data_IF_993411383387
#
_entry.id   IF_993411383387
#
_cell.length_a   1.000
_cell.length_b   1.000
_cell.length_c   1.000
_cell.angle_alpha   90.00
_cell.angle_beta   90.00
_cell.angle_gamma   90.00
#
_symmetry.space_group_name_H-M   'P 1'
#
loop_
_entity.id
_entity.type
_entity.pdbx_description
1 polymer ?
#
# COMPACT_ATOMS: atom_id res chain seq x y z
N UNK A 1 -21.07 -50.44 -7.97
CA UNK A 1 -20.80 -49.43 -7.22
C UNK A 1 -21.90 -48.10 -6.67
N UNK A 2 -22.57 -47.88 -5.37
CA UNK A 2 -23.76 -46.92 -5.03
C UNK A 2 -23.39 -45.71 -5.23
N UNK A 3 -24.31 -45.23 -6.46
CA UNK A 3 -24.32 -44.18 -7.04
C UNK A 3 -23.91 -42.91 -6.22
N UNK A 4 -25.47 -43.25 -4.66
CA UNK A 4 -25.54 -41.63 -3.79
C UNK A 4 -24.38 -42.10 -3.03
N UNK A 5 -23.22 -43.00 -3.07
CA UNK A 5 -22.09 -43.06 -2.46
C UNK A 5 -20.84 -42.22 -2.85
N UNK A 6 -20.73 -42.36 -4.21
CA UNK A 6 -20.17 -41.79 -5.52
C UNK A 6 -20.00 -40.57 -5.39
N UNK A 7 -21.62 -40.00 -4.87
CA UNK A 7 -21.68 -38.88 -4.78
C UNK A 7 -21.39 -37.43 -3.95
N UNK A 8 -21.59 -38.73 -2.74
CA UNK A 8 -21.03 -38.43 -1.32
C UNK A 8 -19.54 -37.82 -1.55
N UNK A 9 -18.66 -38.65 -2.10
CA UNK A 9 -17.79 -38.74 -2.22
C UNK A 9 -16.85 -37.38 -3.01
N UNK A 10 -17.86 -37.40 -4.10
CA UNK A 10 -17.01 -36.40 -4.71
C UNK A 10 -18.15 -35.00 -4.14
N UNK A 11 -18.87 -34.80 -3.00
CA UNK A 11 -19.15 -33.86 -2.45
C UNK A 11 -18.45 -33.50 -1.19
N UNK A 12 -17.87 -34.35 -0.48
CA UNK A 12 -16.66 -34.01 0.25
C UNK A 12 -15.20 -33.43 -0.54
N UNK A 13 -15.01 -34.09 -1.32
CA UNK A 13 -13.43 -33.80 -2.21
C UNK A 13 -13.92 -32.05 -2.77
N UNK A 14 -15.10 -31.70 -3.13
CA UNK A 14 -15.47 -30.36 -3.64
C UNK A 14 -15.06 -29.50 -2.50
N UNK A 15 -15.72 -29.57 -1.27
CA UNK A 15 -15.93 -28.98 -0.24
C UNK A 15 -14.17 -28.77 0.17
N UNK A 16 -13.40 -29.88 0.26
CA UNK A 16 -11.81 -29.73 0.07
C UNK A 16 -11.29 -28.95 -0.25
N UNK A 17 -11.50 -28.51 -1.96
CA UNK A 17 -10.86 -28.10 -2.67
C UNK A 17 -11.44 -26.32 -2.74
N UNK A 18 -12.92 -26.46 -2.41
CA UNK A 18 -13.38 -24.96 -2.33
C UNK A 18 -12.52 -24.19 -0.90
N UNK A 19 -12.09 -25.08 0.20
CA UNK A 19 -11.91 -24.90 1.56
C UNK A 19 -10.18 -24.00 0.63
N UNK A 20 -9.35 -24.95 0.74
CA UNK A 20 -8.46 -24.90 0.32
C UNK A 20 -8.08 -23.44 -0.76
N UNK A 21 -8.82 -23.55 -1.21
CA UNK A 21 -9.41 -22.49 -2.45
C UNK A 21 -9.35 -20.56 -1.57
N UNK A 22 -10.22 -21.18 -1.12
CA UNK A 22 -10.48 -20.01 0.03
C UNK A 22 -9.39 -19.52 0.77
N UNK A 23 -8.89 -20.58 1.66
CA UNK A 23 -7.46 -20.23 2.42
C UNK A 23 -6.62 -19.63 1.45
N UNK A 24 -6.39 -20.28 0.32
CA UNK A 24 -4.88 -19.81 -0.91
C UNK A 24 -5.55 -18.61 -1.00
N UNK A 25 -6.99 -18.02 -1.64
CA UNK A 25 -7.15 -16.41 -1.69
C UNK A 25 -6.93 -15.39 -0.85
N UNK A 26 -7.90 -15.71 0.63
CA UNK A 26 -7.44 -14.74 1.26
C UNK A 26 -6.00 -15.13 1.81
N UNK A 27 -4.99 -15.89 1.85
CA UNK A 27 -3.36 -15.39 2.16
C UNK A 27 -2.83 -14.73 0.69
N UNK A 28 -3.44 -14.82 -0.61
CA UNK A 28 -3.33 -14.06 -1.34
C UNK A 28 -3.74 -12.42 -1.61
N UNK A 29 -4.53 -12.46 -1.20
CA UNK A 29 -5.11 -11.24 -0.82
C UNK A 29 -4.80 -10.33 0.57
N UNK A 30 -4.61 -11.15 1.33
CA UNK A 30 -4.02 -10.38 2.40
C UNK A 30 -2.80 -9.91 2.95
N UNK A 31 -1.58 -10.68 1.94
CA UNK A 31 -0.90 -10.37 1.48
C UNK A 31 -0.54 -8.95 0.55
N UNK A 32 -1.53 -9.17 -0.44
CA UNK A 32 -1.47 -7.82 -1.58
C UNK A 32 -1.86 -6.82 -0.69
N UNK A 33 -2.75 -6.48 0.37
CA UNK A 33 -3.95 -5.58 0.58
C UNK A 33 -3.74 -5.23 1.69
N UNK A 34 -3.51 -6.09 2.77
CA UNK A 34 -2.92 -5.58 4.11
C UNK A 34 -1.67 -5.26 4.54
N UNK A 35 -0.44 -6.29 4.08
CA UNK A 35 0.89 -5.72 3.94
C UNK A 35 1.39 -4.30 3.90
N UNK A 36 0.63 -3.99 2.13
CA UNK A 36 0.78 -2.41 1.46
C UNK A 36 0.22 -1.43 2.61
N UNK A 37 -0.96 -1.97 3.37
CA UNK A 37 -1.85 -0.50 4.07
C UNK A 37 -0.95 -0.27 5.14
N UNK A 38 -0.74 -1.41 5.86
CA UNK A 38 0.43 -1.17 6.76
C UNK A 38 1.84 -0.60 6.95
N UNK A 39 2.67 -1.41 5.98
CA UNK A 39 3.98 -1.01 5.30
C UNK A 39 3.83 0.71 5.01
N UNK A 40 2.73 1.24 4.59
CA UNK A 40 3.01 2.40 3.86
C UNK A 40 2.44 3.26 4.66
N UNK A 41 1.42 2.96 5.89
CA UNK A 41 1.28 3.84 7.07
C UNK A 41 2.41 3.94 7.99
N UNK A 42 3.02 3.16 8.74
CA UNK A 42 4.15 3.04 9.23
C UNK A 42 4.92 3.67 8.55
N UNK A 43 5.83 3.48 7.26
CA UNK A 43 6.39 4.28 6.58
C UNK A 43 6.15 5.94 6.83
N UNK A 44 5.01 6.08 6.63
CA UNK A 44 4.54 7.46 6.66
C UNK A 44 4.73 8.08 8.01
N UNK A 45 4.02 7.10 9.06
CA UNK A 45 3.96 7.87 10.23
C UNK A 45 5.27 8.19 10.56
N UNK A 46 6.94 7.72 10.41
CA UNK A 46 8.30 7.73 10.20
C UNK A 46 8.54 8.94 9.52
N UNK A 47 7.76 9.37 8.75
CA UNK A 47 8.46 11.16 7.94
C UNK A 47 8.91 10.18 6.55
N UNK A 48 8.63 9.05 6.37
CA UNK A 48 9.46 8.63 5.30
C UNK A 48 8.76 8.36 3.84
N UNK A 49 8.97 8.25 2.88
CA UNK A 49 8.30 8.05 1.65
C UNK A 49 8.22 6.52 1.58
N UNK A 50 7.22 6.08 1.10
CA UNK A 50 7.05 5.18 1.10
C UNK A 50 7.48 4.10 -0.02
N UNK A 51 7.80 2.83 -0.20
CA UNK A 51 8.94 2.47 -1.36
C UNK A 51 8.33 1.98 -2.08
N UNK A 52 7.01 1.42 -2.07
CA UNK A 52 6.07 0.96 -3.13
C UNK A 52 5.41 2.78 -3.78
N UNK A 53 5.87 3.49 -3.29
CA UNK A 53 5.46 4.79 -4.39
C UNK A 53 6.92 5.30 -4.90
N UNK A 54 8.12 5.22 -3.89
CA UNK A 54 9.16 5.28 -4.42
C UNK A 54 9.81 4.95 -5.72
N UNK A 55 9.92 3.34 -5.81
CA UNK A 55 10.35 2.43 -6.34
C UNK A 55 10.15 2.77 -7.73
N UNK A 56 8.93 3.30 -8.63
CA UNK A 56 9.00 3.46 -9.83
C UNK A 56 9.41 5.02 -10.35
N UNK A 57 9.64 5.47 -9.45
CA UNK A 57 10.02 6.88 -9.86
C UNK A 57 11.63 6.78 -9.16
N UNK A 58 12.28 5.91 -8.59
CA UNK A 58 13.84 5.46 -8.55
C UNK A 58 14.23 4.82 -9.63
N UNK A 59 13.69 4.04 -9.79
CA UNK A 59 14.07 3.24 -11.02
C UNK A 59 14.43 4.23 -12.22
N UNK A 60 13.37 5.00 -12.38
CA UNK A 60 13.40 5.82 -13.91
C UNK A 60 14.45 7.32 -13.47
N UNK A 61 14.57 7.53 -12.34
CA UNK A 61 15.68 8.51 -12.41
C UNK A 61 16.84 7.90 -12.62
N UNK A 62 17.32 6.44 -12.40
CA UNK A 62 18.43 5.62 -12.35
C UNK A 62 18.62 5.81 -14.03
N UNK A 63 17.76 5.50 -14.49
CA UNK A 63 18.05 5.52 -16.25
C UNK A 63 18.06 6.86 -16.83
N UNK A 64 17.90 8.01 -16.30
CA UNK A 64 17.85 9.29 -16.60
C UNK A 64 19.39 9.65 -16.21
N UNK A 65 19.88 9.39 -14.60
CA UNK A 65 21.14 9.67 -14.31
C UNK A 65 22.18 9.48 -15.40
N UNK A 66 22.14 7.88 -16.15
CA UNK A 66 22.87 7.06 -16.54
C UNK A 66 22.64 7.81 -18.22
N UNK A 67 22.37 8.07 -18.46
CA UNK A 67 21.80 9.23 -19.84
C UNK A 67 22.20 10.61 -20.03
N UNK A 68 22.97 10.57 -18.37
CA UNK A 68 23.44 12.50 -18.24
C UNK A 68 22.23 13.12 -18.52
N UNK A 69 20.84 13.14 -18.21
CA UNK A 69 19.31 13.82 -18.84
C UNK A 69 19.27 14.53 -17.26
N UNK A 70 19.99 15.55 -16.94
CA UNK A 70 19.90 16.47 -15.49
C UNK A 70 18.53 16.83 -15.40
N UNK A 71 18.11 17.66 -16.93
CA UNK A 71 16.91 18.25 -16.44
C UNK A 71 15.47 17.56 -16.81
N UNK A 72 15.67 16.00 -17.07
CA UNK A 72 14.65 15.24 -17.06
C UNK A 72 14.15 14.53 -15.42
N UNK A 73 15.59 14.63 -14.97
CA UNK A 73 15.76 14.17 -13.25
C UNK A 73 14.72 14.80 -12.61
N UNK A 74 15.03 16.42 -12.64
CA UNK A 74 14.81 17.53 -12.02
C UNK A 74 12.79 17.44 -12.13
N UNK A 75 12.46 17.38 -13.01
CA UNK A 75 10.53 17.11 -13.68
C UNK A 75 10.36 16.03 -13.50
N UNK A 76 10.93 14.71 -13.54
CA UNK A 76 10.53 13.85 -12.50
C UNK A 76 10.77 13.62 -10.87
N UNK A 77 11.49 14.08 -10.65
CA UNK A 77 11.50 14.26 -9.05
C UNK A 77 10.26 16.08 -8.75
N UNK A 78 10.20 16.37 -9.52
CA UNK A 78 8.53 17.05 -9.36
C UNK A 78 7.68 16.56 -9.42
N UNK A 79 7.78 15.54 -10.14
CA UNK A 79 6.35 14.94 -10.82
C UNK A 79 6.16 13.77 -9.67
N UNK A 80 7.44 13.28 -9.07
CA UNK A 80 7.31 12.47 -7.81
C UNK A 80 6.61 13.04 -6.55
N UNK A 81 7.09 14.03 -6.58
CA UNK A 81 6.99 14.83 -4.99
C UNK A 81 5.49 14.98 -4.81
N UNK A 82 4.92 16.11 -6.23
CA UNK A 82 3.20 15.60 -6.33
C UNK A 82 2.62 14.98 -6.13
N UNK A 83 2.89 14.08 -6.74
CA UNK A 83 2.59 12.36 -6.65
C UNK A 83 2.47 11.50 -5.32
N UNK A 84 3.27 11.81 -4.27
CA UNK A 84 3.70 11.41 -3.16
C UNK A 84 2.29 12.56 -2.62
N UNK A 85 2.61 13.78 -2.26
CA UNK A 85 1.73 14.48 -1.73
C UNK A 85 0.11 14.18 -1.87
N UNK A 86 0.08 14.27 -3.07
CA UNK A 86 -1.71 13.13 -3.67
C UNK A 86 -1.98 12.17 -2.81
N UNK A 87 -0.95 11.11 -2.77
CA UNK A 87 -1.11 9.52 -2.51
C UNK A 87 -1.37 10.03 -0.59
N UNK A 88 -0.44 10.94 0.01
CA UNK A 88 -0.68 10.98 1.36
C UNK A 88 -2.21 11.60 1.77
N UNK A 89 -2.42 12.45 0.79
CA UNK A 89 -3.73 13.58 0.85
C UNK A 89 -5.16 11.90 0.96
N UNK A 90 -4.84 11.22 -0.13
CA UNK A 90 -5.64 10.30 -0.46
C UNK A 90 -5.52 9.19 1.14
N UNK A 91 -4.99 8.72 1.81
CA UNK A 91 -4.60 8.10 2.72
C UNK A 91 -5.25 9.32 3.92
N UNK A 92 -4.64 10.38 4.36
CA UNK A 92 -5.13 11.31 5.06
C UNK A 92 -7.08 11.17 5.40
N UNK A 93 -7.46 10.94 4.03
CA UNK A 93 -8.81 11.37 3.74
C UNK A 93 -9.57 10.12 3.85
N UNK A 94 -8.99 9.32 3.37
CA UNK A 94 -9.75 7.92 3.64
C UNK A 94 -9.43 7.41 5.24
N UNK A 95 -8.67 7.82 6.17
CA UNK A 95 -8.65 7.36 7.60
C UNK A 95 -9.73 8.42 8.43
N UNK A 96 -9.76 9.48 7.83
CA UNK A 96 -10.69 10.49 8.17
C UNK A 96 -12.48 9.98 8.10
N UNK A 97 -12.69 8.86 6.97
CA UNK A 97 -13.78 8.82 6.45
C UNK A 97 -14.27 7.78 6.94
N UNK A 98 -13.16 6.60 7.00
CA UNK A 98 -13.58 5.17 7.21
C UNK A 98 -13.65 5.01 8.87
N UNK A 99 -14.75 3.83 9.65
CA UNK A 99 -14.75 3.47 10.57
C UNK A 99 -13.67 2.30 11.12
N UNK A 100 -12.73 1.97 10.00
CA UNK A 100 -11.98 0.63 10.22
C UNK A 100 -11.18 1.01 11.39
N UNK A 101 -10.49 2.80 11.61
CA UNK A 101 -9.98 3.06 12.93
C UNK A 101 -11.00 3.01 14.23
N UNK A 102 -11.36 2.21 14.83
CA UNK A 102 -12.56 1.93 15.98
C UNK A 102 -12.18 2.94 16.87
N UNK A 103 -11.09 3.27 17.21
CA UNK A 103 -10.61 4.07 18.35
C UNK A 103 -10.40 5.31 18.04
N UNK A 104 -10.51 6.58 18.70
CA UNK A 104 -10.88 7.65 18.32
C UNK A 104 -9.43 8.45 18.77
N UNK A 105 -8.66 8.03 19.74
CA UNK A 105 -7.43 8.53 20.38
C UNK A 105 -6.48 8.00 18.73
N UNK A 106 -6.35 6.85 18.75
CA UNK A 106 -5.39 5.80 17.77
C UNK A 106 -5.95 6.64 16.45
N UNK A 107 -7.03 7.42 16.05
CA UNK A 107 -7.25 7.77 14.53
C UNK A 107 -6.72 9.53 14.47
N UNK A 108 -6.85 10.33 15.60
CA UNK A 108 -6.38 11.41 16.27
C UNK A 108 -4.50 10.90 16.13
N UNK A 109 -4.19 10.24 16.58
CA UNK A 109 -2.44 10.07 16.55
C UNK A 109 -1.93 9.81 15.27
N UNK A 110 -3.11 9.18 14.59
CA UNK A 110 -2.28 8.80 13.25
C UNK A 110 -2.70 10.04 12.61
N UNK A 111 -3.81 10.99 12.47
CA UNK A 111 -3.73 11.80 11.65
C UNK A 111 -2.62 12.95 11.95
N UNK A 112 -2.07 13.32 13.29
CA UNK A 112 -1.17 14.21 13.75
C UNK A 112 -0.30 13.64 12.70
N UNK A 113 0.46 12.86 13.23
CA UNK A 113 1.66 11.59 12.51
C UNK A 113 1.65 11.96 10.98
N UNK A 114 0.55 11.92 10.31
CA UNK A 114 0.41 12.16 9.13
C UNK A 114 1.01 13.65 8.38
N UNK A 115 -0.01 14.85 8.95
CA UNK A 115 0.02 16.11 8.98
C UNK A 115 1.52 16.69 9.26
N UNK A 116 2.45 15.64 10.12
CA UNK A 116 3.61 15.91 10.77
C UNK A 116 4.72 15.84 9.42
N UNK A 117 4.34 14.29 8.38
CA UNK A 117 4.71 14.12 7.14
C UNK A 117 4.55 14.98 6.14
N UNK A 118 3.41 15.38 6.37
CA UNK A 118 2.68 16.51 5.15
C UNK A 118 3.53 17.65 5.30
N UNK A 119 3.81 18.12 6.09
CA UNK A 119 5.10 19.11 6.33
C UNK A 119 6.24 19.40 6.15
N UNK A 120 6.61 18.21 6.98
CA UNK A 120 8.20 17.89 6.21
C UNK A 120 8.32 17.97 4.65
N UNK A 121 7.45 17.11 4.17
CA UNK A 121 7.50 16.86 2.96
C UNK A 121 7.42 18.88 1.92
N UNK A 122 6.40 19.13 2.75
CA UNK A 122 6.10 20.12 1.79
C UNK A 122 7.76 21.08 2.10
N UNK A 123 8.41 21.28 2.99
CA UNK A 123 9.28 21.84 3.40
C UNK A 123 10.46 21.65 2.61
N UNK A 124 10.81 20.79 1.38
CA UNK A 124 11.34 19.68 0.63
C UNK A 124 12.48 19.27 1.77
N UNK A 125 12.02 18.93 3.40
CA UNK A 125 12.99 17.71 3.64
C UNK A 125 12.67 16.55 3.59
N UNK A 126 12.50 16.11 2.21
CA UNK A 126 12.35 14.54 2.19
C UNK A 126 13.38 13.92 2.51
N UNK A 127 13.77 13.01 3.19
CA UNK A 127 14.54 12.15 3.65
C UNK A 127 14.25 10.76 2.97
N UNK A 128 15.43 10.46 1.54
CA UNK A 128 14.97 9.69 0.57
C UNK A 128 16.07 8.52 0.32
#
# INVERSE_FOLDING_TARGET
MNPILLLLIVFIIAIFIIMAASIWFMNAFTRKYIGEKHMVLEELTRGEVPELWSRKYKQKRLKFEIKGKAEKVDKLNGAAHKDYLRNLNKIVTYIQKTSLVEDEETRSSILSDLEKTRHQWRENKVND
#
